data_IF_070232301765
#
_entry.id   IF_070232301765
#
_cell.length_a   1.000
_cell.length_b   1.000
_cell.length_c   1.000
_cell.angle_alpha   90.00
_cell.angle_beta   90.00
_cell.angle_gamma   90.00
#
_symmetry.space_group_name_H-M   'P 1'
#
loop_
_entity.id
_entity.type
_entity.pdbx_description
1 polymer ?
#
# COMPACT_ATOMS: atom_id res chain seq x y z
N UNK A 1 21.05 1.03 -8.79
CA UNK A 1 20.14 0.83 -6.78
C UNK A 1 20.90 1.91 -5.90
N UNK A 2 20.28 2.52 -5.07
CA UNK A 2 20.90 3.29 -3.81
C UNK A 2 20.24 2.50 -2.34
N UNK A 3 21.55 2.54 -2.08
CA UNK A 3 21.51 2.14 -0.22
C UNK A 3 21.19 3.45 1.00
N UNK A 4 20.28 3.05 1.63
CA UNK A 4 19.89 4.05 2.59
C UNK A 4 20.06 3.45 3.76
N UNK A 5 20.74 4.31 4.71
CA UNK A 5 21.44 4.66 5.83
C UNK A 5 19.79 5.10 6.96
N UNK A 6 19.51 4.17 7.82
CA UNK A 6 18.38 5.01 8.63
C UNK A 6 19.06 5.43 9.71
N UNK A 7 18.75 6.81 10.20
CA UNK A 7 19.03 8.01 11.79
C UNK A 7 17.71 7.35 12.42
N UNK A 8 17.76 6.62 13.51
CA UNK A 8 16.98 5.85 14.82
C UNK A 8 16.01 7.46 15.44
N UNK A 9 15.08 7.59 15.03
CA UNK A 9 14.51 8.76 15.42
C UNK A 9 13.54 7.82 16.84
N UNK A 10 14.08 8.14 18.13
CA UNK A 10 13.28 7.38 19.15
C UNK A 10 12.06 8.86 19.29
N UNK A 11 10.99 8.44 18.74
CA UNK A 11 9.99 8.99 19.05
C UNK A 11 9.87 8.92 20.41
N UNK A 12 10.06 8.60 22.11
CA UNK A 12 9.94 8.73 23.21
C UNK A 12 9.01 9.37 23.58
N UNK A 13 8.36 10.54 22.42
CA UNK A 13 7.73 11.90 23.03
C UNK A 13 6.57 11.29 23.22
N UNK A 14 6.20 11.56 24.90
CA UNK A 14 4.87 11.34 25.48
C UNK A 14 4.27 12.21 24.56
N UNK A 15 2.85 11.70 24.08
CA UNK A 15 1.36 12.24 23.74
C UNK A 15 1.40 13.22 24.85
N UNK A 16 1.54 14.12 24.91
CA UNK A 16 1.04 14.92 26.85
C UNK A 16 -0.05 14.93 27.06
N UNK A 17 -0.75 14.60 27.62
CA UNK A 17 -2.31 14.26 28.06
C UNK A 17 -2.88 15.89 28.01
N UNK A 18 -3.08 16.45 26.48
CA UNK A 18 -3.55 17.97 26.76
C UNK A 18 -5.08 17.39 26.41
N UNK A 19 -6.23 18.47 27.28
CA UNK A 19 -7.20 18.04 27.58
C UNK A 19 -8.20 18.20 25.86
N UNK A 20 -7.48 18.24 24.85
CA UNK A 20 -8.02 18.21 23.60
C UNK A 20 -7.61 17.38 22.59
N UNK A 21 -8.03 15.69 23.18
CA UNK A 21 -7.98 15.12 22.65
C UNK A 21 -9.29 14.81 21.07
N UNK A 22 -8.78 15.06 19.68
CA UNK A 22 -9.95 14.77 18.87
C UNK A 22 -11.20 14.01 19.50
N UNK A 23 -12.16 14.37 19.28
CA UNK A 23 -13.55 13.20 19.18
C UNK A 23 -13.26 12.55 18.67
N UNK A 24 -13.29 11.10 18.95
CA UNK A 24 -13.11 9.64 17.98
C UNK A 24 -14.94 9.21 17.61
N UNK A 25 -14.80 9.54 16.70
CA UNK A 25 -16.41 9.56 15.73
C UNK A 25 -16.12 7.87 15.83
N UNK A 26 -16.75 6.55 16.06
CA UNK A 26 -17.14 5.81 15.46
C UNK A 26 -18.18 5.78 14.88
N UNK A 27 -17.41 5.83 12.91
CA UNK A 27 -18.72 5.50 11.98
C UNK A 27 -18.96 4.03 11.76
N UNK A 28 -19.61 3.33 11.72
CA UNK A 28 -19.93 1.85 11.78
C UNK A 28 -19.84 2.04 10.29
N UNK A 29 -19.57 0.47 9.54
CA UNK A 29 -19.32 0.80 7.76
C UNK A 29 -20.77 -0.41 8.01
N UNK A 30 -21.94 0.13 7.47
CA UNK A 30 -23.09 0.05 6.77
C UNK A 30 -22.99 -1.41 6.45
N UNK A 31 -22.24 -1.97 5.28
CA UNK A 31 -22.14 -3.39 4.93
C UNK A 31 -21.24 -4.05 6.13
N UNK A 32 -21.83 -4.94 6.40
CA UNK A 32 -20.99 -5.54 7.39
C UNK A 32 -20.06 -6.91 7.00
N UNK A 33 -20.31 -7.35 5.34
CA UNK A 33 -19.61 -8.17 4.91
C UNK A 33 -18.03 -7.65 4.26
N UNK A 34 -18.26 -6.37 4.90
CA UNK A 34 -16.80 -5.92 3.90
C UNK A 34 -15.75 -5.81 5.11
N UNK A 35 -14.59 -6.15 4.95
CA UNK A 35 -13.54 -5.99 5.95
C UNK A 35 -12.43 -4.96 5.30
N UNK A 36 -12.49 -3.79 5.87
CA UNK A 36 -11.63 -2.97 5.01
C UNK A 36 -10.09 -2.89 5.51
N UNK A 37 -9.09 -3.00 4.85
CA UNK A 37 -7.73 -3.33 5.32
C UNK A 37 -6.76 -2.27 5.37
N UNK A 38 -7.27 -1.25 4.58
CA UNK A 38 -6.34 -0.11 4.34
C UNK A 38 -7.49 0.99 3.47
N UNK A 39 -7.53 2.49 4.40
CA UNK A 39 -8.13 3.71 3.39
C UNK A 39 -7.88 4.48 3.38
N UNK A 40 -7.87 5.48 2.40
CA UNK A 40 -7.58 6.91 2.51
C UNK A 40 -8.75 7.56 1.76
N UNK A 41 -8.46 9.29 2.75
CA UNK A 41 -9.83 9.79 1.99
C UNK A 41 -8.66 10.93 0.84
N UNK A 42 -9.64 10.77 -0.55
CA UNK A 42 -9.39 11.66 -1.74
C UNK A 42 -9.87 13.23 -1.25
N UNK A 43 -11.16 13.01 -0.79
CA UNK A 43 -11.62 14.66 -0.33
C UNK A 43 -12.95 14.58 0.43
N UNK A 44 -13.75 14.97 0.98
CA UNK A 44 -14.79 14.87 2.48
C UNK A 44 -15.69 13.83 1.74
N UNK A 45 -15.70 13.62 0.58
CA UNK A 45 -17.10 12.60 -0.02
C UNK A 45 -16.73 11.55 -0.59
N UNK A 46 -15.22 11.71 -0.44
CA UNK A 46 -14.90 9.85 -1.83
C UNK A 46 -13.44 9.35 -0.06
N UNK A 47 -13.88 8.22 -0.03
CA UNK A 47 -12.95 7.78 0.34
C UNK A 47 -12.33 6.19 -0.26
N UNK A 48 -11.20 5.96 -0.46
CA UNK A 48 -10.83 5.19 -1.17
C UNK A 48 -10.26 3.99 -0.35
N UNK A 49 -10.76 2.99 -0.23
CA UNK A 49 -10.41 2.03 0.47
C UNK A 49 -9.97 0.52 -0.36
N UNK A 50 -8.84 0.11 0.26
CA UNK A 50 -9.24 -1.93 0.28
C UNK A 50 -9.49 -2.61 1.05
N UNK A 51 -10.51 -3.63 0.51
CA UNK A 51 -11.31 -4.83 1.00
C UNK A 51 -10.61 -6.24 0.69
N UNK A 52 -11.01 -6.94 1.44
CA UNK A 52 -10.94 -8.34 2.13
C UNK A 52 -12.10 -9.23 1.60
N UNK A 53 -13.04 -8.77 1.70
CA UNK A 53 -14.16 -9.99 2.04
C UNK A 53 -15.38 -9.80 0.81
N UNK A 54 -15.18 -10.83 0.32
CA UNK A 54 -16.18 -11.31 -0.65
C UNK A 54 -16.51 -10.95 -2.45
N UNK A 55 -15.26 -10.05 -2.09
CA UNK A 55 -15.51 -8.98 -3.73
C UNK A 55 -14.42 -9.56 -4.92
N UNK A 56 -15.11 -9.64 -5.97
CA UNK A 56 -13.99 -9.77 -7.15
C UNK A 56 -13.16 -8.42 -7.40
N UNK A 57 -13.59 -6.95 -6.74
CA UNK A 57 -12.69 -6.37 -7.11
C UNK A 57 -11.84 -5.73 -5.50
N UNK A 58 -10.67 -5.57 -5.68
CA UNK A 58 -10.13 -5.26 -4.54
C UNK A 58 -10.26 -3.88 -3.54
N UNK A 59 -10.63 -2.97 -4.31
CA UNK A 59 -10.95 -1.70 -3.74
C UNK A 59 -11.87 -1.50 -4.08
N UNK A 60 -12.40 -0.35 -3.02
CA UNK A 60 -13.89 0.49 -2.71
C UNK A 60 -13.64 1.68 -2.69
N UNK A 61 -14.54 2.43 -3.54
CA UNK A 61 -15.02 3.76 -3.06
C UNK A 61 -16.45 3.64 -2.35
N UNK A 62 -15.82 4.69 -1.42
CA UNK A 62 -16.83 4.38 -0.16
C UNK A 62 -17.48 5.89 -0.11
N UNK A 63 -18.73 6.78 0.26
CA UNK A 63 -19.02 8.31 0.39
C UNK A 63 -18.76 9.06 2.00
N UNK A 64 -19.12 9.92 2.29
CA UNK A 64 -19.33 10.37 3.54
C UNK A 64 -19.71 9.32 4.55
N UNK A 65 -20.52 9.22 3.77
CA UNK A 65 -21.54 8.24 5.43
C UNK A 65 -20.83 6.58 5.06
N UNK A 66 -20.24 6.24 4.79
CA UNK A 66 -19.02 4.78 4.37
C UNK A 66 -20.38 4.11 3.23
N UNK A 67 -21.25 4.30 3.01
CA UNK A 67 -21.73 3.14 1.44
C UNK A 67 -20.96 3.78 0.25
N UNK A 68 -21.07 2.26 -0.05
CA UNK A 68 -20.08 1.45 -1.35
C UNK A 68 -21.01 2.58 -2.09
N UNK A 69 -19.91 3.67 -3.40
CA UNK A 69 -20.49 3.70 -4.27
C UNK A 69 -19.69 2.62 -5.58
N UNK A 70 -18.72 2.44 -5.63
CA UNK A 70 -17.76 1.68 -6.46
C UNK A 70 -17.15 0.77 -5.71
N UNK A 71 -17.45 -0.50 -6.74
CA UNK A 71 -16.23 -1.62 -6.80
C UNK A 71 -14.88 -1.66 -7.95
N UNK A 72 -13.75 -1.25 -7.47
CA UNK A 72 -12.99 -0.91 -8.32
C UNK A 72 -11.82 -2.26 -8.73
N UNK A 73 -11.15 -1.93 -9.68
CA UNK A 73 -10.04 -2.99 -9.94
C UNK A 73 -10.25 -4.35 -10.14
N UNK A 74 -9.58 -5.31 -10.75
CA UNK A 74 -9.61 -6.56 -11.17
C UNK A 74 -9.06 -7.36 -10.27
N UNK A 75 -9.35 -8.93 -10.25
CA UNK A 75 -8.40 -9.22 -9.98
C UNK A 75 -8.10 -10.34 -11.19
N UNK A 76 -6.65 -11.22 -10.96
CA UNK A 76 -6.34 -11.73 -11.95
C UNK A 76 -7.28 -12.67 -12.32
N UNK A 77 -7.33 -12.85 -13.54
CA UNK A 77 -8.04 -14.16 -14.37
C UNK A 77 -8.70 -14.48 -13.80
N UNK A 78 -10.20 -14.46 -14.33
CA UNK A 78 -11.57 -15.22 -13.51
C UNK A 78 -11.61 -16.30 -13.88
N UNK A 79 -10.58 -17.45 -14.63
CA UNK A 79 -10.60 -18.57 -14.50
C UNK A 79 -9.39 -19.31 -13.52
N UNK A 80 -8.77 -18.50 -13.23
CA UNK A 80 -7.76 -18.94 -11.94
C UNK A 80 -7.72 -18.28 -10.83
N UNK A 81 -8.98 -17.75 -10.36
CA UNK A 81 -9.02 -17.10 -9.01
C UNK A 81 -8.60 -17.89 -7.88
N UNK A 82 -7.91 -17.33 -7.02
CA UNK A 82 -7.22 -18.11 -5.72
C UNK A 82 -8.59 -17.64 -4.86
N UNK A 83 -8.93 -18.98 -4.18
CA UNK A 83 -10.01 -19.34 -3.46
C UNK A 83 -9.93 -18.55 -2.19
N UNK A 84 -8.91 -18.18 -2.10
CA UNK A 84 -8.25 -17.20 -1.05
C UNK A 84 -8.01 -15.49 -1.03
N UNK A 85 -8.95 -14.97 -0.80
CA UNK A 85 -9.60 -13.69 -1.36
C UNK A 85 -8.35 -12.56 -0.90
N UNK A 86 -7.67 -13.63 0.49
CA UNK A 86 -6.54 -12.59 0.99
C UNK A 86 -5.76 -12.37 0.18
N UNK A 87 -5.27 -13.09 -0.84
CA UNK A 87 -4.83 -13.07 -1.85
C UNK A 87 -4.59 -11.59 -2.75
N UNK A 88 -5.62 -10.91 -2.60
CA UNK A 88 -5.72 -9.73 -3.33
C UNK A 88 -5.81 -8.95 -2.49
N UNK A 89 -5.47 -8.71 -1.65
CA UNK A 89 -6.36 -7.69 -0.20
C UNK A 89 -4.59 -6.91 -0.64
N UNK A 90 -4.62 -5.49 0.07
CA UNK A 90 -3.32 -4.75 -0.42
C UNK A 90 -3.51 -3.37 0.01
N UNK A 91 -2.61 -2.39 -0.03
CA UNK A 91 -2.51 -1.03 0.51
C UNK A 91 -3.30 -0.08 -0.57
N UNK A 92 -3.49 1.14 -0.43
CA UNK A 92 -3.83 1.90 -1.40
C UNK A 92 -2.93 3.66 -0.76
N UNK A 93 -3.01 4.24 -1.63
CA UNK A 93 -2.71 5.74 -1.43
C UNK A 93 -3.35 6.59 -2.59
N UNK A 94 -3.50 8.18 -2.32
CA UNK A 94 -4.17 8.67 -2.93
C UNK A 94 -3.47 9.98 -2.69
N UNK A 95 -3.43 10.51 -4.15
CA UNK A 95 -3.08 12.13 -3.99
C UNK A 95 -3.79 13.06 -5.27
N UNK A 96 -4.26 14.23 -4.85
CA UNK A 96 -5.12 14.73 -5.58
C UNK A 96 -6.72 13.81 -6.08
N UNK A 97 -6.77 13.68 -7.04
CA UNK A 97 -7.59 13.13 -8.06
C UNK A 97 -7.14 11.68 -8.36
N UNK A 98 -6.13 11.25 -7.94
CA UNK A 98 -5.27 10.25 -8.45
C UNK A 98 -4.76 8.93 -7.06
N UNK A 99 -5.16 8.12 -7.28
CA UNK A 99 -5.26 6.84 -6.48
C UNK A 99 -4.14 6.15 -6.77
N UNK A 100 -3.34 5.12 -5.89
CA UNK A 100 -2.81 3.93 -6.28
C UNK A 100 -2.44 2.93 -5.57
N UNK A 101 -3.10 1.38 -6.07
CA UNK A 101 -3.47 0.20 -5.22
C UNK A 101 -2.36 -0.52 -5.41
N UNK A 102 -1.94 -1.22 -3.63
CA UNK A 102 -0.39 -2.56 -4.32
C UNK A 102 -1.07 -3.75 -3.50
N UNK A 103 -1.08 -4.38 -4.04
CA UNK A 103 -0.80 -6.50 -3.29
C UNK A 103 -0.22 -6.66 -2.69
N UNK A 104 -0.42 -7.16 -1.36
CA UNK A 104 0.70 -7.82 -0.66
C UNK A 104 1.15 -9.26 -1.02
N UNK A 105 0.05 -9.66 -1.71
CA UNK A 105 0.45 -10.95 -2.03
C UNK A 105 1.03 -11.99 -3.47
N UNK A 106 0.74 -10.38 -4.41
CA UNK A 106 1.29 -10.11 -5.51
C UNK A 106 2.45 -8.83 -5.42
N UNK A 107 3.24 -8.99 -6.73
CA UNK A 107 4.09 -7.84 -7.02
C UNK A 107 3.10 -7.36 -8.37
N UNK A 108 1.45 -6.93 -7.50
CA UNK A 108 0.75 -6.20 -8.80
C UNK A 108 0.48 -4.89 -7.88
N UNK A 109 0.81 -3.52 -8.72
CA UNK A 109 0.82 -2.04 -8.91
C UNK A 109 -0.56 -1.91 -9.86
N UNK A 110 -1.43 -0.81 -9.52
CA UNK A 110 -2.38 -0.44 -10.20
C UNK A 110 -2.20 1.08 -10.09
N UNK A 111 -2.73 2.44 -10.90
CA UNK A 111 -2.92 3.26 -10.47
C UNK A 111 -3.97 4.06 -11.51
N UNK A 112 -5.02 4.94 -10.75
CA UNK A 112 -6.31 5.17 -11.04
C UNK A 112 -6.45 6.40 -10.86
N UNK A 113 -7.34 7.27 -11.77
CA UNK A 113 -7.77 8.55 -12.03
C UNK A 113 -9.28 8.93 -11.42
N UNK A 114 -9.77 9.05 -11.26
CA UNK A 114 -11.40 9.98 -10.60
C UNK A 114 -11.39 11.09 -11.49
N UNK A 115 -12.28 11.31 -12.28
CA UNK A 115 -12.40 12.28 -13.31
C UNK A 115 -13.65 13.25 -12.36
N UNK A 116 -14.25 13.86 -13.15
CA UNK A 116 -14.97 15.41 -12.56
C UNK A 116 -16.38 15.07 -12.88
N UNK A 117 -16.67 13.76 -13.22
CA UNK A 117 -17.60 13.30 -13.49
C UNK A 117 -18.19 12.35 -12.29
N UNK A 118 -17.07 11.87 -11.68
CA UNK A 118 -16.90 10.64 -10.59
C UNK A 118 -16.22 9.79 -11.03
N UNK A 119 -16.76 9.22 -12.61
CA UNK A 119 -15.89 8.08 -13.06
C UNK A 119 -14.81 7.74 -12.70
N UNK A 120 -14.51 6.25 -12.37
CA UNK A 120 -12.91 6.15 -12.27
C UNK A 120 -12.31 5.69 -13.04
N UNK A 121 -11.12 5.78 -13.91
CA UNK A 121 -10.33 5.31 -15.07
C UNK A 121 -8.97 4.65 -14.72
N UNK A 122 -8.74 3.73 -14.72
CA UNK A 122 -6.96 3.02 -14.97
C UNK A 122 -6.57 3.21 -15.92
N UNK A 123 -5.70 4.12 -15.40
CA UNK A 123 -4.16 4.50 -15.96
C UNK A 123 -3.37 4.26 -16.56
N UNK A 124 -2.69 3.04 -15.53
CA UNK A 124 -2.28 1.96 -15.76
C UNK A 124 -1.88 1.12 -14.67
N UNK A 125 -1.80 -0.14 -14.97
CA UNK A 125 -1.61 -1.48 -14.12
C UNK A 125 -0.29 -2.33 -14.49
N UNK A 126 0.47 -2.85 -13.75
CA UNK A 126 1.43 -3.98 -14.06
C UNK A 126 1.52 -4.92 -12.98
N UNK A 127 2.34 -6.54 -13.43
CA UNK A 127 2.56 -7.33 -12.57
C UNK A 127 4.33 -6.79 -12.16
N UNK A 128 5.05 -6.69 -11.43
CA UNK A 128 6.55 -7.07 -11.26
C UNK A 128 7.11 -8.34 -11.48
N UNK A 129 6.56 -9.32 -11.23
CA UNK A 129 6.51 -11.08 -11.32
C UNK A 129 4.75 -11.42 -11.92
N UNK A 130 4.43 -12.10 -12.76
CA UNK A 130 3.12 -12.34 -13.78
C UNK A 130 3.04 -13.91 -12.43
N UNK A 131 1.81 -13.85 -12.05
CA UNK A 131 1.22 -14.50 -11.17
C UNK A 131 1.06 -16.09 -11.61
N UNK A 132 1.59 -17.28 -10.93
CA UNK A 132 1.85 -18.70 -11.23
C UNK A 132 0.47 -19.12 -10.87
N UNK A 133 -0.38 -20.02 -11.10
CA UNK A 133 -1.21 -21.02 -11.14
C UNK A 133 -1.11 -22.57 -11.20
N UNK A 134 -1.68 -22.76 -9.98
CA UNK A 134 -1.61 -24.67 -9.98
C UNK A 134 -2.85 -24.89 -9.50
N UNK A 135 -3.44 -26.13 -10.25
CA UNK A 135 -5.14 -26.40 -10.71
C UNK A 135 -5.75 -25.18 -9.98
N UNK A 136 -5.57 -24.40 -10.87
CA UNK A 136 -6.74 -22.50 -10.81
C UNK A 136 -6.49 -22.45 -9.24
N UNK A 137 -5.38 -22.20 -8.46
CA UNK A 137 -4.79 -21.94 -7.11
C UNK A 137 -3.71 -21.15 -7.33
N UNK A 138 -3.67 -19.74 -6.60
CA UNK A 138 -2.22 -19.41 -6.34
C UNK A 138 -1.25 -20.20 -6.19
N UNK A 139 -0.10 -20.29 -6.98
CA UNK A 139 1.47 -21.49 -6.13
C UNK A 139 1.75 -20.15 -5.55
N UNK A 140 1.26 -20.67 -4.56
CA UNK A 140 2.00 -19.70 -3.09
C UNK A 140 3.43 -20.26 -2.53
N UNK A 141 3.83 -21.33 -3.00
CA UNK A 141 5.31 -22.12 -2.87
C UNK A 141 5.94 -21.17 -3.83
N UNK A 142 6.02 -20.49 -4.47
CA UNK A 142 7.26 -19.87 -6.09
C UNK A 142 6.56 -18.47 -5.95
N UNK A 143 5.54 -17.89 -5.06
CA UNK A 143 5.20 -16.84 -5.06
C UNK A 143 6.24 -15.83 -4.25
N UNK A 144 6.53 -14.59 -4.72
CA UNK A 144 7.11 -13.89 -4.40
C UNK A 144 6.59 -12.58 -3.60
N UNK A 145 6.26 -12.65 -1.98
CA UNK A 145 5.53 -11.78 -1.72
C UNK A 145 5.27 -9.87 -2.62
N UNK A 146 3.98 -9.36 -2.65
CA UNK A 146 4.16 -8.25 -3.28
C UNK A 146 4.79 -6.97 -2.21
N UNK A 147 4.15 -6.04 -1.96
CA UNK A 147 4.12 -4.98 -2.02
C UNK A 147 3.30 -4.85 0.08
N UNK A 148 3.97 -4.30 1.09
CA UNK A 148 3.47 -4.20 2.28
C UNK A 148 2.64 -2.72 2.31
N UNK A 149 3.50 -1.84 2.02
CA UNK A 149 2.63 -0.30 1.75
C UNK A 149 2.99 0.35 0.58
N UNK A 150 2.29 1.55 0.56
CA UNK A 150 2.35 2.60 -0.74
C UNK A 150 1.94 3.79 -0.27
N UNK A 151 3.09 4.53 -0.77
CA UNK A 151 2.84 6.41 -0.74
C UNK A 151 2.92 7.37 -1.56
N UNK A 152 1.69 7.62 -2.43
CA UNK A 152 1.81 8.57 -3.53
C UNK A 152 2.00 10.16 -3.09
N UNK A 153 2.79 10.84 -3.61
CA UNK A 153 3.15 12.22 -3.53
C UNK A 153 2.70 13.07 -4.50
N UNK A 154 3.51 13.92 -4.57
CA UNK A 154 3.28 15.18 -5.51
C UNK A 154 4.13 14.27 -6.92
N UNK A 155 5.36 13.73 -6.78
CA UNK A 155 6.02 13.85 -7.95
C UNK A 155 6.26 12.26 -8.25
N UNK A 156 5.84 11.50 -6.86
CA UNK A 156 6.47 9.97 -6.52
C UNK A 156 5.58 9.11 -5.80
N UNK A 157 5.63 8.11 -6.52
CA UNK A 157 5.05 6.58 -5.83
C UNK A 157 5.92 5.51 -5.21
N UNK A 158 5.68 5.55 -3.78
CA UNK A 158 6.64 4.82 -2.74
C UNK A 158 6.46 3.56 -2.50
N UNK A 159 6.60 2.13 -2.84
CA UNK A 159 5.92 1.26 -2.54
C UNK A 159 7.36 0.46 -1.55
N UNK A 160 6.81 0.14 -0.32
CA UNK A 160 7.39 -0.94 0.42
C UNK A 160 7.23 -2.59 -0.51
N UNK A 161 8.38 -3.00 -0.74
CA UNK A 161 8.07 -3.89 -1.68
C UNK A 161 8.81 -5.37 -0.84
N UNK A 162 8.29 -6.41 -0.66
CA UNK A 162 9.08 -7.92 0.23
C UNK A 162 10.12 -8.56 -0.84
N UNK A 163 9.51 -8.71 -2.02
CA UNK A 163 10.44 -9.07 -3.45
C UNK A 163 10.81 -10.22 -2.77
N UNK A 164 10.39 -11.40 -1.64
CA UNK A 164 10.98 -12.38 -0.94
C UNK A 164 9.77 -14.01 -1.24
N UNK A 165 10.20 -15.13 -1.62
CA UNK A 165 9.58 -16.10 -1.44
C UNK A 165 8.84 -16.23 -0.28
N UNK A 166 7.60 -16.32 0.08
CA UNK A 166 6.73 -16.99 1.39
C UNK A 166 7.23 -18.25 1.76
N UNK A 167 8.12 -18.62 2.76
CA UNK A 167 8.76 -19.45 3.71
C UNK A 167 7.81 -19.55 5.43
N UNK A 168 6.82 -20.59 5.33
CA UNK A 168 5.79 -20.52 6.66
C UNK A 168 6.51 -20.59 7.29
N UNK A 169 7.93 -21.15 7.52
CA UNK A 169 9.19 -20.93 8.99
C UNK A 169 9.93 -19.83 9.22
N UNK A 170 10.01 -19.33 8.17
CA UNK A 170 10.04 -17.98 8.13
C UNK A 170 9.81 -16.40 8.14
N UNK A 171 8.11 -16.94 8.57
CA UNK A 171 7.15 -16.05 8.54
C UNK A 171 7.86 -14.91 9.17
N UNK A 172 8.17 -15.03 10.27
CA UNK A 172 8.67 -13.78 11.25
C UNK A 172 9.56 -13.07 10.75
N UNK A 173 10.53 -13.49 10.08
CA UNK A 173 11.63 -12.68 10.01
C UNK A 173 11.78 -12.44 8.13
N UNK A 174 10.82 -12.30 7.54
CA UNK A 174 10.54 -11.82 6.11
C UNK A 174 10.45 -10.46 6.64
N UNK A 175 11.50 -9.40 6.29
CA UNK A 175 11.25 -7.75 6.29
C UNK A 175 11.48 -7.33 4.97
N UNK A 176 10.99 -5.98 4.96
CA UNK A 176 11.16 -5.13 4.17
C UNK A 176 12.42 -4.11 4.06
N UNK A 177 12.89 -4.66 2.73
CA UNK A 177 14.54 -4.18 2.58
C UNK A 177 14.53 -2.49 1.38
N UNK A 178 13.40 -3.07 0.47
CA UNK A 178 13.25 -2.20 -0.56
C UNK A 178 12.24 -1.51 -0.38
N UNK A 179 11.96 -0.18 -1.13
CA UNK A 179 11.68 0.80 -1.34
C UNK A 179 11.40 1.37 -3.40
N UNK A 180 10.58 0.73 -3.70
CA UNK A 180 10.19 1.03 -5.08
C UNK A 180 9.93 2.43 -5.49
N UNK A 181 10.63 3.36 -6.00
CA UNK A 181 9.87 4.66 -6.54
C UNK A 181 9.28 4.25 -8.24
N UNK A 182 8.36 5.19 -8.21
CA UNK A 182 7.75 5.44 -9.38
C UNK A 182 7.20 6.38 -9.82
N UNK A 183 7.47 6.65 -10.69
CA UNK A 183 6.59 8.23 -11.21
C UNK A 183 4.90 7.92 -11.82
N UNK A 184 4.47 8.82 -11.97
CA UNK A 184 2.58 8.94 -11.70
C UNK A 184 2.45 8.27 -13.01
N UNK A 185 3.53 8.17 -13.93
CA UNK A 185 2.86 7.25 -14.84
C UNK A 185 3.03 6.13 -15.40
N UNK A 186 4.22 5.39 -14.09
CA UNK A 186 4.22 4.00 -13.52
C UNK A 186 5.58 3.37 -14.31
N UNK A 187 6.30 4.58 -14.59
CA UNK A 187 7.51 3.83 -15.15
C UNK A 187 8.78 3.94 -13.90
N UNK A 188 9.65 2.77 -13.65
CA UNK A 188 10.45 2.80 -12.70
C UNK A 188 11.34 3.60 -12.84
N UNK A 189 11.72 4.36 -11.34
CA UNK A 189 12.59 5.17 -10.99
C UNK A 189 13.89 4.42 -10.58
N UNK A 190 13.85 4.35 -9.19
CA UNK A 190 14.85 3.51 -8.54
C UNK A 190 14.12 2.59 -7.11
N UNK A 191 15.37 1.67 -6.69
CA UNK A 191 15.18 0.98 -5.60
C UNK A 191 15.90 1.59 -5.12
N UNK A 192 15.60 1.89 -3.43
CA UNK A 192 16.22 2.20 -2.92
C UNK A 192 16.14 1.23 -1.74
N UNK A 193 17.47 0.73 -1.52
CA UNK A 193 17.91 -0.52 -0.60
C UNK A 193 18.09 0.24 0.95
N UNK A 194 16.92 -0.40 1.76
CA UNK A 194 16.96 0.03 3.31
C UNK A 194 18.10 -0.80 4.53
N UNK A 195 18.83 -0.25 5.27
CA UNK A 195 19.67 -0.97 6.12
C UNK A 195 18.46 -1.47 7.02
N UNK A 196 17.42 -0.98 7.68
CA UNK A 196 16.20 -1.08 8.11
C UNK A 196 15.36 -1.80 7.70
N UNK A 197 14.08 -2.44 8.19
CA UNK A 197 13.02 -3.03 7.74
C UNK A 197 11.91 -1.45 7.99
N UNK A 198 11.67 -1.20 6.19
CA UNK A 198 10.47 -0.27 5.77
C UNK A 198 8.81 -0.57 5.50
N UNK A 199 8.20 -1.06 6.51
CA UNK A 199 7.00 -1.65 6.87
C UNK A 199 6.01 -1.02 6.32
N UNK A 200 6.26 -0.03 6.57
CA UNK A 200 4.94 1.55 6.75
C UNK A 200 5.53 2.41 6.45
N UNK A 201 5.13 3.45 5.43
CA UNK A 201 5.89 4.86 5.40
C UNK A 201 5.23 5.67 5.07
N UNK A 202 5.78 6.71 5.45
CA UNK A 202 5.06 8.48 5.01
C UNK A 202 6.40 9.25 4.26
N UNK A 203 5.96 9.97 3.78
CA UNK A 203 7.21 10.77 3.16
C UNK A 203 6.95 12.45 3.12
N UNK A 204 7.71 13.00 3.46
CA UNK A 204 7.75 14.51 4.12
C UNK A 204 6.85 15.46 2.28
N UNK A 205 6.21 16.19 2.93
CA UNK A 205 5.67 17.41 1.72
C UNK A 205 7.07 17.77 0.33
N UNK A 206 8.06 18.04 0.95
CA UNK A 206 9.31 18.50 0.07
C UNK A 206 10.13 17.29 -0.53
N UNK A 207 9.44 15.69 -0.02
CA UNK A 207 9.80 14.61 -0.71
C UNK A 207 10.93 14.31 -0.51
N UNK A 208 11.63 15.05 0.44
CA UNK A 208 13.37 14.66 0.61
C UNK A 208 13.52 13.54 2.25
N UNK A 209 12.61 13.18 2.51
CA UNK A 209 12.93 12.57 3.78
C UNK A 209 11.67 11.19 3.78
N UNK A 210 11.82 10.19 3.75
CA UNK A 210 11.34 8.31 4.26
C UNK A 210 11.24 8.25 5.56
N UNK A 211 10.24 8.31 6.41
CA UNK A 211 9.68 7.92 7.68
C UNK A 211 9.26 6.48 7.38
N UNK A 212 9.83 5.36 7.76
CA UNK A 212 9.10 4.06 8.11
C UNK A 212 9.06 3.51 9.35
N UNK A 213 8.24 2.65 9.51
CA UNK A 213 8.40 1.88 10.75
C UNK A 213 9.21 0.57 10.71
N UNK A 214 9.75 0.10 11.17
CA UNK A 214 10.87 -0.58 11.40
C UNK A 214 10.79 -1.51 12.34
N UNK A 215 10.85 -3.25 12.25
CA UNK A 215 10.48 -4.11 13.10
C UNK A 215 12.21 -4.20 13.59
N UNK A 216 13.47 -3.49 13.54
CA UNK A 216 14.90 -4.31 13.52
C UNK A 216 15.69 -3.05 14.09
N UNK A 217 16.40 -3.24 15.15
CA UNK A 217 15.92 -4.77 16.16
C UNK A 217 14.61 -5.09 17.02
N UNK A 218 14.39 -3.50 16.87
CA UNK A 218 13.15 -3.35 17.77
C UNK A 218 12.44 -2.09 16.58
N UNK A 219 10.76 -2.81 17.16
CA UNK A 219 9.99 -1.33 16.43
C UNK A 219 10.07 0.15 16.53
N UNK A 220 10.16 0.78 15.83
CA UNK A 220 10.84 2.12 15.92
C UNK A 220 10.55 2.71 14.38
N UNK A 221 10.57 4.25 14.51
CA UNK A 221 10.34 4.79 13.66
C UNK A 221 11.68 5.15 12.63
N UNK A 222 11.75 4.76 11.77
CA UNK A 222 13.12 5.17 10.92
C UNK A 222 13.25 6.53 10.24
N UNK A 223 14.33 7.18 9.94
CA UNK A 223 14.08 8.40 9.03
C UNK A 223 15.57 8.06 7.86
N UNK A 224 14.72 7.96 6.57
CA UNK A 224 15.93 8.19 5.68
C UNK A 224 15.82 9.56 4.93
N UNK A 225 17.04 10.18 4.23
CA UNK A 225 17.23 10.65 3.63
C UNK A 225 17.72 10.82 2.40
N UNK A 226 16.50 11.52 1.15
CA UNK A 226 16.38 11.05 -0.43
C UNK A 226 16.44 12.19 -0.81
N UNK A 227 16.75 13.36 -0.39
CA UNK A 227 17.26 14.55 -0.89
C UNK A 227 18.05 14.42 -2.26
N UNK A 228 19.27 14.03 -2.33
CA UNK A 228 20.04 13.39 -3.47
C UNK A 228 20.30 12.33 -4.13
N UNK A 229 18.88 11.83 -3.75
CA UNK A 229 18.65 10.18 -5.08
C UNK A 229 17.47 10.71 -5.99
N UNK A 230 16.65 11.42 -5.51
CA UNK A 230 15.50 11.34 -6.39
C UNK A 230 15.86 12.70 -7.18
N UNK A 231 15.76 12.70 -8.69
CA UNK A 231 16.16 14.34 -9.38
C UNK A 231 14.90 14.48 -10.36
#
# INVERSE_FOLDING_TARGET
>A
SASLVGSEMCIRDRISNTSDLPEVNNIPLKNKDILVLSGKYMNDNCFIASSMAGLTQPIIELDKDLEIKANIGNVPDEHHRSTDLSSYSGSTSVYDNKFVFVMASLGYIACYEKLVDGAIQLLWDFYLEEPKYVKKQLDRKNLKLGFSDVKMTKNYIFCSYFGQKYVRENRRNIKVHNILVFDHNGHFLANLHTDRSASRLSVSDDEKTIYAVTEEPEIAIVRFDISNILK
#
